data_IF_098086866305
#
_entry.id   IF_098086866305
#
_cell.length_a   1.000
_cell.length_b   1.000
_cell.length_c   1.000
_cell.angle_alpha   90.00
_cell.angle_beta   90.00
_cell.angle_gamma   90.00
#
_symmetry.space_group_name_H-M   'P 1'
#
loop_
_entity.id
_entity.type
_entity.pdbx_description
1 polymer ?
#
# COMPACT_ATOMS: atom_id res chain seq x y z
N UNK A 1 -6.11 -12.54 5.33
CA UNK A 1 -5.10 -12.51 5.99
C UNK A 1 -4.51 -10.93 5.86
N UNK A 2 -4.21 -9.98 6.87
CA UNK A 2 -3.31 -8.69 6.79
C UNK A 2 -2.12 -8.64 7.65
N UNK A 3 -0.82 -8.41 6.87
CA UNK A 3 0.35 -8.25 7.02
C UNK A 3 0.62 -6.93 7.66
N UNK A 4 1.34 -6.59 8.31
CA UNK A 4 2.57 -5.72 8.69
C UNK A 4 4.00 -5.31 8.33
N UNK A 5 4.44 -4.98 7.67
CA UNK A 5 5.67 -4.56 7.79
C UNK A 5 6.61 -3.66 8.58
N UNK A 6 7.31 -4.00 9.05
CA UNK A 6 8.06 -2.63 10.48
C UNK A 6 9.38 -3.37 10.62
N UNK A 7 9.99 -2.03 10.32
CA UNK A 7 11.42 -2.11 11.01
C UNK A 7 11.37 -1.09 11.86
N UNK A 8 12.40 -1.24 13.25
CA UNK A 8 12.70 -0.51 13.94
C UNK A 8 11.18 0.40 14.52
N UNK A 9 10.39 -0.48 14.32
CA UNK A 9 9.03 0.55 15.04
C UNK A 9 7.89 0.93 14.34
N UNK A 10 8.61 1.01 13.22
CA UNK A 10 8.02 1.81 12.13
C UNK A 10 7.54 1.33 11.04
N UNK A 11 6.28 1.34 10.70
CA UNK A 11 5.36 0.55 9.52
C UNK A 11 5.66 0.99 8.01
N UNK A 12 6.42 0.01 7.05
CA UNK A 12 6.80 0.50 6.23
C UNK A 12 5.76 0.09 5.25
N UNK A 13 4.73 -0.87 5.33
CA UNK A 13 3.91 -1.33 4.64
C UNK A 13 2.83 -1.99 4.98
N UNK A 14 1.65 -2.50 4.66
CA UNK A 14 0.53 -3.16 5.13
C UNK A 14 0.18 -4.15 3.46
N UNK A 15 -0.36 -5.55 3.66
CA UNK A 15 -0.44 -6.44 2.57
C UNK A 15 -1.91 -6.56 3.36
N UNK A 16 -2.92 -6.63 2.35
CA UNK A 16 -4.32 -7.63 2.41
C UNK A 16 -4.20 -8.54 1.29
N UNK A 17 -4.53 -9.42 1.85
CA UNK A 17 -4.08 -11.07 1.20
C UNK A 17 -5.80 -10.97 0.82
N UNK A 18 -5.44 -11.40 -0.59
CA UNK A 18 -7.03 -11.89 -1.32
C UNK A 18 -8.09 -12.70 -0.40
N UNK A 19 -7.41 -13.64 0.87
CA UNK A 19 -8.17 -13.92 1.23
C UNK A 19 -8.79 -13.63 2.56
N UNK A 20 -8.74 -12.18 2.75
CA UNK A 20 -8.92 -11.54 4.04
C UNK A 20 -10.58 -10.97 3.57
N UNK A 21 -11.41 -11.70 4.80
CA UNK A 21 -12.54 -11.43 4.73
C UNK A 21 -13.05 -11.04 6.33
N UNK A 22 -13.83 -10.00 6.70
CA UNK A 22 -14.08 -9.76 8.06
C UNK A 22 -15.41 -8.83 7.73
N UNK A 23 -16.86 -9.21 8.04
CA UNK A 23 -17.88 -8.43 8.15
C UNK A 23 -17.81 -6.96 8.63
N UNK A 24 -18.09 -6.01 7.79
CA UNK A 24 -18.41 -4.50 8.46
C UNK A 24 -17.64 -3.62 7.99
N UNK A 25 -16.70 -2.41 8.44
CA UNK A 25 -15.69 -1.87 7.54
C UNK A 25 -14.12 -1.82 8.89
N UNK A 26 -13.67 -2.16 8.41
CA UNK A 26 -12.22 -2.73 8.86
C UNK A 26 -11.01 -1.81 8.44
N UNK A 27 -10.53 -0.91 9.30
CA UNK A 27 -9.32 0.05 8.32
C UNK A 27 -8.33 -0.37 8.75
N UNK A 28 -6.87 -0.33 8.45
CA UNK A 28 -5.66 -1.05 8.63
C UNK A 28 -4.94 0.14 8.88
N UNK A 29 -4.70 1.56 8.70
CA UNK A 29 -4.11 2.65 9.07
C UNK A 29 -4.74 3.24 10.06
N UNK A 30 -3.69 3.94 10.78
CA UNK A 30 -3.87 5.42 11.71
C UNK A 30 -4.43 6.28 11.10
N UNK A 31 -4.91 7.08 11.54
CA UNK A 31 -5.48 8.06 11.46
C UNK A 31 -4.78 9.04 10.69
N UNK A 32 -3.66 9.08 10.99
CA UNK A 32 -2.50 10.20 10.91
C UNK A 32 -1.53 9.99 9.52
N UNK A 33 -1.78 8.67 8.77
CA UNK A 33 -1.31 8.92 7.67
C UNK A 33 -2.46 9.38 6.66
N UNK A 34 -1.41 10.29 5.44
CA UNK A 34 -1.98 10.58 4.98
C UNK A 34 -2.86 9.70 3.10
N UNK A 35 -2.75 8.42 3.28
CA UNK A 35 -3.91 7.58 2.63
C UNK A 35 -4.00 6.36 3.91
N UNK A 36 -5.34 6.09 3.80
CA UNK A 36 -6.34 5.38 4.34
C UNK A 36 -6.77 3.99 3.63
N UNK A 37 -6.11 3.21 4.22
CA UNK A 37 -6.89 1.83 3.51
C UNK A 37 -7.93 1.01 4.70
N UNK A 38 -8.86 0.63 4.05
CA UNK A 38 -10.16 -0.05 4.04
C UNK A 38 -10.56 -0.89 3.74
N UNK A 39 -10.68 -2.65 4.50
CA UNK A 39 -11.63 -3.20 3.92
C UNK A 39 -13.00 -3.16 4.01
N UNK A 40 -13.94 -3.36 3.72
CA UNK A 40 -15.31 -3.36 3.85
C UNK A 40 -16.03 -4.66 3.03
N UNK A 41 -16.75 -5.33 3.92
CA UNK A 41 -17.68 -6.23 3.51
C UNK A 41 -19.58 -6.29 4.03
N UNK A 42 -20.31 -5.77 3.55
CA UNK A 42 -21.73 -5.58 3.59
C UNK A 42 -22.48 -6.66 3.48
N UNK A 43 -23.45 -6.94 4.18
CA UNK A 43 -24.49 -7.74 3.16
C UNK A 43 -25.27 -7.26 2.31
N UNK A 44 -26.64 -8.15 1.41
CA UNK A 44 -27.27 -7.50 0.93
C UNK A 44 -28.41 -6.57 1.25
N UNK A 45 -28.94 -5.61 0.72
CA UNK A 45 -29.64 -4.49 0.92
C UNK A 45 -28.79 -3.56 2.14
N UNK A 46 -27.95 -3.58 2.70
CA UNK A 46 -27.42 -2.55 2.78
C UNK A 46 -27.25 -1.29 2.22
N UNK A 47 -27.60 -0.14 2.75
CA UNK A 47 -27.39 1.28 2.47
C UNK A 47 -26.37 1.64 2.89
N UNK A 48 -25.36 3.01 1.97
CA UNK A 48 -24.41 3.73 2.40
C UNK A 48 -24.90 4.76 1.80
N UNK A 49 -25.02 5.92 2.60
CA UNK A 49 -25.63 7.02 2.58
C UNK A 49 -24.59 7.96 2.05
N UNK A 50 -25.52 8.52 0.88
CA UNK A 50 -24.78 9.60 -0.28
C UNK A 50 -24.33 10.51 1.17
N UNK A 51 -23.05 11.03 0.29
CA UNK A 51 -22.33 12.50 1.11
C UNK A 51 -20.97 12.60 0.13
N UNK A 52 -20.65 13.57 0.64
CA UNK A 52 -19.53 14.37 -0.03
C UNK A 52 -18.36 14.53 1.52
N UNK A 53 -17.51 14.77 1.00
CA UNK A 53 -16.15 15.12 2.09
C UNK A 53 -15.93 16.62 1.92
N UNK A 54 -16.13 17.21 3.03
CA UNK A 54 -15.76 18.52 3.33
C UNK A 54 -14.32 18.96 2.70
N UNK A 55 -14.22 19.85 2.08
CA UNK A 55 -12.59 20.81 2.07
C UNK A 55 -12.03 20.75 3.66
N UNK A 56 -10.87 19.85 3.60
CA UNK A 56 -9.57 19.48 4.81
C UNK A 56 -8.44 19.89 4.33
N UNK A 57 -7.66 20.55 4.80
CA UNK A 57 -5.97 21.27 4.18
C UNK A 57 -5.26 20.03 4.72
N UNK A 58 -4.45 19.29 3.94
CA UNK A 58 -3.70 18.18 4.53
C UNK A 58 -2.44 18.56 3.85
N UNK A 59 -1.50 17.93 4.49
CA UNK A 59 -0.13 18.06 4.23
C UNK A 59 0.45 16.73 4.01
N UNK A 60 1.53 16.67 2.88
CA UNK A 60 1.85 15.20 2.12
C UNK A 60 2.74 15.22 2.34
N UNK A 61 3.59 14.95 3.35
CA UNK A 61 5.45 14.97 3.26
C UNK A 61 5.68 13.77 2.28
N UNK A 62 5.42 12.93 2.02
CA UNK A 62 5.89 11.80 1.47
C UNK A 62 4.56 11.22 0.20
N UNK A 63 4.93 10.47 -0.57
CA UNK A 63 4.14 10.02 -1.43
C UNK A 63 4.18 8.62 -1.02
N UNK A 64 2.76 8.31 -0.86
CA UNK A 64 2.58 6.29 -0.46
C UNK A 64 2.29 5.77 -1.51
N UNK A 65 1.61 4.39 -1.74
CA UNK A 65 1.44 3.99 -2.91
C UNK A 65 0.59 2.97 -2.48
N UNK A 66 -0.49 2.35 -3.35
CA UNK A 66 -1.41 1.44 -3.53
C UNK A 66 -1.03 0.64 -4.63
N UNK A 67 -0.94 -0.41 -4.77
CA UNK A 67 -0.95 -1.56 -5.25
C UNK A 67 -2.16 -2.39 -5.66
N UNK A 68 -2.92 -2.91 -6.16
CA UNK A 68 -3.89 -3.71 -6.74
C UNK A 68 -3.26 -4.73 -7.71
N UNK A 69 -2.77 -5.92 -7.29
CA UNK A 69 -2.56 -6.73 -7.94
C UNK A 69 -4.05 -7.43 -8.94
N UNK A 70 -3.98 -7.38 -10.12
CA UNK A 70 -4.59 -8.14 -10.98
C UNK A 70 -4.80 -9.49 -11.74
N UNK A 71 -3.38 -9.15 -11.52
CA UNK A 71 -3.00 -10.70 -12.51
C UNK A 71 -1.53 -11.21 -11.79
N UNK A 72 -1.06 -12.09 -12.15
CA UNK A 72 0.55 -12.37 -11.82
C UNK A 72 0.97 -12.90 -10.44
N UNK A 73 2.49 -12.18 -10.38
CA UNK A 73 3.33 -12.67 -9.24
C UNK A 73 4.39 -11.57 -8.96
N UNK A 74 4.43 -11.09 -7.88
CA UNK A 74 5.45 -9.51 -7.73
C UNK A 74 5.76 -10.36 -6.59
N UNK A 75 7.20 -10.11 -7.01
CA UNK A 75 8.39 -9.83 -5.35
C UNK A 75 8.59 -8.10 -5.03
N UNK A 76 8.23 -7.93 -3.55
CA UNK A 76 8.63 -6.74 -3.44
C UNK A 76 10.03 -6.99 -2.23
N UNK A 77 10.70 -6.12 -2.70
CA UNK A 77 11.89 -6.12 -1.68
C UNK A 77 11.87 -4.89 -0.45
N UNK A 78 11.96 -5.01 0.53
CA UNK A 78 11.53 -3.39 1.52
C UNK A 78 13.13 -3.07 1.92
N UNK A 79 13.34 -1.74 2.07
CA UNK A 79 14.85 -1.15 2.47
C UNK A 79 14.21 -0.09 2.94
N UNK A 80 15.17 0.04 4.31
CA UNK A 80 15.25 1.06 5.23
C UNK A 80 15.80 2.73 4.59
N UNK A 81 15.83 4.08 5.37
CA UNK A 81 15.71 5.10 4.78
C UNK A 81 17.72 5.54 4.75
N UNK A 82 18.59 4.55 4.73
CA UNK A 82 19.70 4.04 4.33
C UNK A 82 19.50 3.29 3.51
N UNK A 83 18.81 2.69 2.64
CA UNK A 83 18.38 2.00 1.69
C UNK A 83 19.74 0.57 1.93
N UNK A 84 19.63 -0.18 3.18
CA UNK A 84 19.83 -1.41 3.33
C UNK A 84 18.75 -1.86 3.79
N UNK A 85 18.70 -3.39 2.37
CA UNK A 85 18.13 -4.07 2.64
C UNK A 85 17.02 -4.96 3.72
N UNK A 86 16.42 -4.94 3.91
CA UNK A 86 15.65 -5.54 5.20
C UNK A 86 15.01 -7.16 4.78
N UNK A 87 13.97 -7.53 3.82
CA UNK A 87 13.29 -8.71 3.85
C UNK A 87 12.02 -8.18 2.38
N UNK A 88 11.86 -9.48 1.64
CA UNK A 88 10.78 -9.88 0.40
C UNK A 88 9.66 -9.95 0.99
N UNK A 89 9.16 -9.77 0.00
CA UNK A 89 7.07 -10.32 0.44
C UNK A 89 7.24 -10.60 -1.51
N UNK A 90 6.26 -12.00 -1.29
CA UNK A 90 5.12 -12.27 -3.02
C UNK A 90 3.92 -11.37 -2.97
N UNK A 91 3.47 -11.27 -3.49
CA UNK A 91 2.11 -10.81 -4.24
C UNK A 91 1.82 -11.45 -5.04
N UNK A 92 0.13 -11.98 -4.85
CA UNK A 92 -0.47 -12.50 -5.98
C UNK A 92 -1.41 -11.59 -6.12
N UNK A 93 -1.98 -12.29 -7.94
CA UNK A 93 -3.57 -11.45 -7.77
C UNK A 93 -4.52 -11.83 -6.27
N UNK A 94 -5.47 -10.51 -6.70
CA UNK A 94 -6.11 -10.40 -5.15
C UNK A 94 -5.48 -9.37 -4.56
N UNK A 95 -4.35 -9.72 -3.80
CA UNK A 95 -3.38 -9.21 -3.09
C UNK A 95 -3.44 -8.08 -3.26
N UNK A 96 -3.63 -6.88 -2.13
CA UNK A 96 -3.14 -5.51 -2.20
C UNK A 96 -2.13 -4.85 -1.33
N UNK A 97 -1.22 -4.02 -1.04
CA UNK A 97 -0.24 -3.55 -0.60
C UNK A 97 -0.68 -2.14 -0.51
N UNK A 98 -0.55 -1.87 0.63
CA UNK A 98 -0.06 0.14 0.85
C UNK A 98 1.50 0.02 0.94
N UNK A 99 2.06 0.82 1.03
CA UNK A 99 3.76 1.43 0.56
C UNK A 99 3.40 2.66 1.39
N UNK A 100 4.20 2.82 2.90
CA UNK A 100 4.03 3.60 3.60
C UNK A 100 5.17 4.69 3.99
N UNK A 101 6.42 3.93 4.24
CA UNK A 101 7.59 4.31 4.31
C UNK A 101 8.70 3.57 4.09
N UNK A 102 10.05 4.11 3.93
CA UNK A 102 11.10 3.41 3.25
C UNK A 102 11.48 3.10 2.00
N UNK A 103 12.29 2.39 1.57
CA UNK A 103 12.59 1.76 0.28
C UNK A 103 11.99 1.19 -0.15
N UNK A 104 11.62 0.22 -1.64
CA UNK A 104 10.88 -0.59 -2.14
C UNK A 104 11.40 -0.56 -3.38
N UNK A 105 11.29 -2.38 -3.91
CA UNK A 105 11.77 -2.25 -5.32
C UNK A 105 10.84 -3.61 -5.71
N UNK A 106 10.99 -3.91 -6.93
CA UNK A 106 9.93 -4.83 -7.45
C UNK A 106 10.55 -5.47 -8.12
N UNK A 107 10.30 -6.76 -8.42
CA UNK A 107 10.95 -7.81 -9.32
C UNK A 107 9.60 -8.32 -9.69
N UNK A 108 9.24 -8.54 -11.26
CA UNK A 108 8.07 -9.28 -11.69
C UNK A 108 8.44 -11.19 -12.05
N UNK A 109 7.92 -11.95 -11.24
CA UNK A 109 8.23 -12.88 -11.25
C UNK A 109 7.68 -13.91 -12.23
N UNK A 110 6.24 -13.18 -12.16
CA UNK A 110 5.34 -13.77 -13.60
C UNK A 110 4.66 -12.62 -14.03
N UNK A 111 3.88 -12.71 -15.24
CA UNK A 111 3.28 -11.63 -16.15
C UNK A 111 2.40 -11.13 -15.39
N UNK A 112 2.49 -9.61 -15.24
CA UNK A 112 2.08 -8.44 -14.03
C UNK A 112 0.86 -7.64 -14.36
N UNK A 113 -0.20 -7.77 -14.34
CA UNK A 113 -1.26 -6.53 -14.05
C UNK A 113 -1.75 -6.14 -12.82
N UNK A 114 -1.33 -5.08 -12.76
CA UNK A 114 -1.93 -4.01 -11.42
C UNK A 114 -2.39 -2.75 -11.79
N UNK A 115 -2.60 -2.18 -10.41
CA UNK A 115 -3.43 -0.97 -10.67
C UNK A 115 -2.59 0.02 -9.33
N UNK A 116 -2.47 1.18 -9.70
CA UNK A 116 -1.46 2.02 -8.70
C UNK A 116 -2.40 3.35 -8.37
N UNK A 117 -2.40 3.55 -7.14
CA UNK A 117 -3.12 4.60 -6.62
C UNK A 117 -2.22 5.50 -5.76
N UNK A 118 -1.78 6.73 -6.19
CA UNK A 118 -0.74 7.24 -5.17
C UNK A 118 -1.68 8.47 -4.11
N UNK A 119 -0.96 9.22 -3.46
CA UNK A 119 -1.21 10.71 -3.07
C UNK A 119 -0.73 11.94 -4.43
N UNK A 120 -1.85 12.87 -4.59
CA UNK A 120 -1.48 13.75 -5.01
C UNK A 120 -1.33 15.26 -4.60
N UNK A 121 -1.26 15.87 -4.84
CA UNK A 121 -0.54 16.45 -6.25
C UNK A 121 0.24 15.75 -6.70
N UNK A 122 0.52 15.32 -7.98
CA UNK A 122 1.63 14.48 -8.68
C UNK A 122 2.72 15.44 -8.94
N UNK A 123 3.64 15.06 -7.93
CA UNK A 123 5.07 15.59 -7.95
C UNK A 123 6.09 15.59 -9.31
N UNK A 124 6.18 15.16 -10.01
CA UNK A 124 6.94 14.76 -11.25
C UNK A 124 7.99 13.84 -10.80
N UNK A 125 8.59 13.93 -11.70
CA UNK A 125 10.25 13.00 -11.42
C UNK A 125 11.07 13.30 -9.99
N UNK A 126 10.54 14.44 -9.51
CA UNK A 126 11.16 14.69 -7.90
C UNK A 126 10.44 14.14 -6.95
N UNK A 127 9.48 13.04 -7.09
CA UNK A 127 8.99 12.36 -6.16
C UNK A 127 9.57 11.65 -5.47
N UNK A 128 10.72 10.66 -6.25
CA UNK A 128 11.62 9.45 -6.04
C UNK A 128 13.24 9.44 -6.19
N UNK A 129 14.07 9.15 -5.02
CA UNK A 129 15.00 8.83 -5.50
C UNK A 129 15.05 6.96 -5.49
N UNK A 130 16.04 6.86 -6.52
CA UNK A 130 16.39 5.78 -6.92
C UNK A 130 18.07 5.28 -6.74
N UNK A 131 17.93 4.32 -6.06
CA UNK A 131 18.60 3.32 -5.90
C UNK A 131 19.69 2.20 -6.35
N UNK A 132 20.43 1.89 -6.76
CA UNK A 132 20.95 0.73 -6.87
C UNK A 132 20.47 -0.84 -6.23
N UNK A 133 20.35 -1.64 -6.55
CA UNK A 133 19.94 -3.01 -5.56
C UNK A 133 21.37 -3.38 -4.57
N UNK A 134 21.49 -3.42 -3.70
CA UNK A 134 23.02 -3.32 -3.09
C UNK A 134 22.70 -5.43 -3.01
N UNK A 135 23.75 -5.72 -3.37
CA UNK A 135 23.92 -7.17 -3.97
C UNK A 135 24.23 -8.02 -2.52
#
# INVERSE_FOLDING_TARGET
MVEEIKHNGELLAIIVRDNFSTPGITFFTANELSQQLAYMQHPEGKIIEPHIHKPVRREVLYTQEVLFIKEGKLKVDFYDDDQTYLESKYLHKGDVILLIKGGHGFEVMENLKMIEVKQGPFAGENDKVRFSKTK
#
